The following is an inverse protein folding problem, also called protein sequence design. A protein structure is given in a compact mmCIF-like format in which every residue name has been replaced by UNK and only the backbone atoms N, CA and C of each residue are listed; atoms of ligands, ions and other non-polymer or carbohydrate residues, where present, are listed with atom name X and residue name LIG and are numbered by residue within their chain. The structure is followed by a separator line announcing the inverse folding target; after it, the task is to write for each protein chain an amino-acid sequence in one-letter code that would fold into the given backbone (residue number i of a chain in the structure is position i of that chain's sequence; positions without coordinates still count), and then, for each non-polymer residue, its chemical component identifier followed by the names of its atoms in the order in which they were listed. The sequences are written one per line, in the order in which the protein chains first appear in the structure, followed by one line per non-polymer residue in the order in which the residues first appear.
data_IF_120462782205
#
_entry.id   IF_120462782205
#
_cell.length_a   1.000
_cell.length_b   1.000
_cell.length_c   1.000
_cell.angle_alpha   90.00
_cell.angle_beta   90.00
_cell.angle_gamma   90.00
#
_symmetry.space_group_name_H-M   'P 1'
#
loop_
_entity.id
_entity.type
_entity.pdbx_description
1 polymer ?
#
# COMPACT_ATOMS: atom_id res chain seq x y z
N UNK A 1 -17.74 -10.80 6.03
CA UNK A 1 -16.28 -11.45 6.78
C UNK A 1 -14.97 -11.27 5.67
N UNK A 2 -14.19 -10.26 5.97
CA UNK A 2 -12.83 -10.42 5.25
C UNK A 2 -11.98 -11.47 5.81
N UNK A 3 -11.73 -12.54 4.87
CA UNK A 3 -10.79 -13.45 5.14
C UNK A 3 -10.14 -13.45 4.10
N UNK A 4 -8.32 -13.24 4.58
CA UNK A 4 -7.57 -13.47 3.70
C UNK A 4 -6.19 -13.30 4.51
N UNK A 5 -5.47 -14.69 4.27
CA UNK A 5 -4.16 -15.13 4.89
C UNK A 5 -3.15 -14.50 4.28
N UNK A 6 -1.94 -13.78 4.49
CA UNK A 6 -0.68 -13.66 3.80
C UNK A 6 0.09 -14.16 4.66
N UNK A 7 0.73 -15.36 3.64
CA UNK A 7 2.09 -15.98 3.96
C UNK A 7 3.41 -15.35 3.63
N UNK A 8 4.00 -15.80 4.87
CA UNK A 8 5.32 -15.22 4.88
C UNK A 8 6.28 -15.10 3.58
N UNK A 9 7.02 -14.15 2.89
CA UNK A 9 7.46 -13.96 1.81
C UNK A 9 7.49 -13.31 0.55
N UNK A 10 5.98 -12.56 0.82
CA UNK A 10 5.57 -11.10 0.07
C UNK A 10 6.80 -10.11 -0.01
N UNK A 11 7.02 -9.61 -0.87
CA UNK A 11 7.37 -8.12 -0.95
C UNK A 11 6.32 -7.03 -0.75
N UNK A 12 4.90 -7.11 -0.57
CA UNK A 12 3.79 -6.28 -0.55
C UNK A 12 2.43 -7.66 0.07
N UNK A 13 2.27 -6.67 1.03
CA UNK A 13 0.89 -6.97 1.63
C UNK A 13 -0.35 -6.04 1.11
N UNK A 14 -1.58 -6.96 1.69
CA UNK A 14 -2.49 -6.63 1.38
C UNK A 14 -3.34 -6.03 3.11
N UNK A 15 -3.50 -5.01 3.18
CA UNK A 15 -4.22 -4.38 4.60
C UNK A 15 -6.07 -4.25 4.36
N UNK A 16 -6.57 -5.29 4.50
CA UNK A 16 -8.01 -5.23 4.58
C UNK A 16 -8.47 -3.88 5.50
N UNK A 17 -9.18 -3.11 4.88
CA UNK A 17 -10.17 -1.88 5.99
C UNK A 17 -11.04 -2.38 6.37
N UNK A 18 -11.17 -3.76 6.96
CA UNK A 18 -12.65 -3.96 8.14
C UNK A 18 -12.22 -3.11 9.33
N UNK A 19 -13.66 -3.58 10.22
CA UNK A 19 -13.57 -2.91 11.65
C UNK A 19 -12.21 -3.04 12.69
N UNK A 20 -11.07 -3.78 12.34
CA UNK A 20 -10.19 -4.34 13.05
C UNK A 20 -9.01 -2.91 12.79
N UNK A 21 -8.70 -2.54 11.41
CA UNK A 21 -7.51 -2.09 11.13
C UNK A 21 -7.79 -0.89 11.23
N UNK A 22 -8.37 0.28 12.50
CA UNK A 22 -8.17 1.48 12.30
C UNK A 22 -6.94 1.88 13.02
N UNK A 23 -5.79 0.88 13.61
CA UNK A 23 -4.76 1.13 14.38
C UNK A 23 -3.71 1.17 13.30
N UNK A 24 -3.93 0.58 12.61
CA UNK A 24 -2.46 0.40 11.23
C UNK A 24 -2.63 2.21 10.57
N UNK A 25 -3.68 3.09 10.25
CA UNK A 25 -3.56 4.29 10.09
C UNK A 25 -3.02 5.31 10.85
N UNK A 26 -2.93 5.12 12.17
CA UNK A 26 -2.52 5.93 13.17
C UNK A 26 -1.68 6.33 12.97
N UNK A 27 -0.46 5.37 12.95
CA UNK A 27 1.01 6.04 12.87
C UNK A 27 0.82 7.00 11.20
N UNK A 28 0.15 6.89 10.77
CA UNK A 28 0.10 7.73 9.19
C UNK A 28 -0.79 8.76 9.50
N UNK A 29 -1.11 9.41 10.52
CA UNK A 29 -2.12 10.49 11.03
C UNK A 29 -1.17 11.84 10.86
N UNK A 30 -1.80 12.72 10.09
CA UNK A 30 -1.26 14.31 9.42
C UNK A 30 -0.44 15.32 10.67
N UNK A 31 -1.26 15.22 12.01
CA UNK A 31 -0.81 15.42 12.96
C UNK A 31 0.66 14.59 13.38
N UNK A 32 0.86 13.31 13.33
CA UNK A 32 1.72 12.61 14.00
C UNK A 32 3.18 12.76 12.75
N UNK A 33 2.74 12.68 11.40
CA UNK A 33 3.35 12.67 10.20
C UNK A 33 3.97 14.28 9.76
N UNK A 34 3.39 15.11 10.54
CA UNK A 34 4.28 16.58 10.36
C UNK A 34 5.34 17.03 12.05
N UNK A 35 5.41 15.44 12.55
CA UNK A 35 7.04 16.00 13.13
C UNK A 35 8.12 15.41 12.46
N UNK A 36 7.54 14.56 11.27
CA UNK A 36 8.35 14.02 10.70
C UNK A 36 9.44 14.71 9.56
N UNK A 37 10.35 14.34 8.80
CA UNK A 37 10.87 15.16 8.03
C UNK A 37 10.65 14.94 6.82
N UNK A 38 10.98 16.43 5.85
CA UNK A 38 10.23 17.03 4.65
C UNK A 38 11.31 16.33 3.72
N UNK A 39 11.49 15.04 3.24
CA UNK A 39 12.35 14.18 2.27
C UNK A 39 12.16 14.84 0.54
N UNK A 40 13.57 14.38 0.31
CA UNK A 40 13.57 14.88 -1.74
C UNK A 40 12.73 14.09 -2.07
N UNK A 41 11.55 14.70 -2.69
CA UNK A 41 10.39 13.42 -3.72
C UNK A 41 11.81 13.40 -5.07
N UNK A 42 11.80 11.86 -5.03
CA UNK A 42 12.18 11.27 -6.19
C UNK A 42 13.94 10.91 -6.15
N UNK A 43 14.48 11.46 -4.86
CA UNK A 43 15.93 11.02 -4.38
C UNK A 43 15.55 10.31 -3.29
N UNK A 44 16.42 9.35 -3.18
CA UNK A 44 16.82 7.83 -1.97
C UNK A 44 17.14 8.94 -0.68
N UNK A 45 16.49 8.58 0.84
CA UNK A 45 16.93 9.16 1.67
C UNK A 45 17.96 8.36 2.23
N UNK A 46 19.53 8.58 1.85
CA UNK A 46 20.90 7.61 2.06
C UNK A 46 21.24 7.99 3.74
N UNK A 47 21.30 7.46 4.86
CA UNK A 47 21.37 8.00 5.88
C UNK A 47 22.44 7.15 6.65
N UNK A 48 23.24 6.70 5.94
CA UNK A 48 24.06 5.19 6.73
C UNK A 48 25.27 5.85 7.76
N UNK A 49 25.82 6.87 8.00
CA UNK A 49 26.20 7.56 9.01
C UNK A 49 25.57 8.09 10.00
N UNK A 50 24.17 8.12 9.88
CA UNK A 50 23.35 8.42 11.39
C UNK A 50 22.65 7.59 12.27
N UNK A 51 23.15 7.71 13.33
CA UNK A 51 23.20 7.45 14.21
C UNK A 51 21.18 6.53 15.12
N UNK A 52 20.76 7.73 14.33
CA UNK A 52 19.02 8.13 14.42
C UNK A 52 18.93 8.38 13.17
N UNK A 53 17.86 7.77 12.21
CA UNK A 53 17.50 8.09 10.95
C UNK A 53 16.29 8.74 11.26
N UNK A 54 16.04 9.75 10.49
CA UNK A 54 14.98 10.52 9.52
C UNK A 54 14.09 9.72 8.93
N UNK A 55 12.78 10.00 9.41
CA UNK A 55 11.48 9.75 9.05
C UNK A 55 11.06 10.81 7.88
N UNK A 56 10.56 10.00 6.21
CA UNK A 56 10.06 10.72 5.93
C UNK A 56 8.45 10.81 6.06
N UNK A 57 7.52 11.98 5.80
CA UNK A 57 6.25 12.25 6.11
C UNK A 57 5.53 11.20 5.40
N UNK A 58 4.55 10.76 5.41
CA UNK A 58 3.73 10.29 4.72
C UNK A 58 2.10 10.24 5.50
N UNK A 59 1.59 11.40 4.73
CA UNK A 59 0.11 11.99 5.24
C UNK A 59 -0.80 11.10 5.22
N UNK A 60 -1.77 10.58 5.90
CA UNK A 60 -3.13 9.59 5.83
C UNK A 60 -4.14 10.44 4.82
N UNK A 61 -4.08 12.00 4.87
CA UNK A 61 -4.23 12.35 4.15
C UNK A 61 -4.42 12.49 2.40
N UNK A 62 -3.12 11.99 2.32
CA UNK A 62 -2.53 11.23 1.00
C UNK A 62 -3.70 10.32 0.30
N UNK A 63 -4.35 9.79 0.52
CA UNK A 63 -5.26 8.38 0.62
C UNK A 63 -6.45 8.98 0.08
N UNK A 64 -6.78 10.40 0.33
CA UNK A 64 -7.89 10.59 -0.24
C UNK A 64 -9.13 10.23 0.58
N UNK A 65 -10.21 9.99 -0.88
CA UNK A 65 -11.75 9.27 0.28
C UNK A 65 -11.08 8.08 0.54
N UNK A 66 -10.30 6.96 0.51
CA UNK A 66 -10.02 5.48 1.40
C UNK A 66 -8.97 6.25 2.39
N UNK A 67 -8.71 7.44 2.74
CA UNK A 67 -8.20 7.76 3.90
C UNK A 67 -9.10 7.37 5.41
N UNK A 68 -10.09 7.17 5.48
CA UNK A 68 -11.04 6.94 6.79
C UNK A 68 -11.23 8.21 7.45
N UNK A 69 -11.09 9.54 7.03
CA UNK A 69 -11.54 10.38 7.56
C UNK A 69 -12.34 11.20 7.47
N UNK A 70 -12.98 11.27 5.94
CA UNK A 70 -14.28 11.78 5.98
C UNK A 70 -14.93 10.26 6.07
N UNK A 71 -15.20 8.97 5.03
CA UNK A 71 -15.95 7.91 5.53
C UNK A 71 -15.01 6.97 6.02
N UNK A 72 -15.53 6.77 7.71
CA UNK A 72 -14.88 5.72 8.24
C UNK A 72 -15.02 4.12 7.83
N UNK A 73 -15.81 3.73 6.92
CA UNK A 73 -16.57 2.48 6.47
C UNK A 73 -15.61 2.49 4.99
N UNK A 74 -15.10 3.40 4.35
CA UNK A 74 -13.55 3.25 3.95
C UNK A 74 -14.03 3.04 2.21
N UNK A 75 -15.61 3.49 1.91
CA UNK A 75 -16.17 2.85 0.38
C UNK A 75 -17.04 1.46 0.90
N UNK A 76 -16.73 0.92 1.73
CA UNK A 76 -17.87 -0.51 2.01
C UNK A 76 -18.81 0.21 1.77
N UNK A 77 -19.50 0.80 2.48
CA UNK A 77 -20.82 1.33 2.33
C UNK A 77 -21.56 1.37 1.48
N UNK A 78 -21.05 2.44 0.44
CA UNK A 78 -21.14 2.81 -1.01
C UNK A 78 -20.97 1.18 -1.85
N UNK A 79 -21.04 0.52 -1.51
CA UNK A 79 -20.31 -0.80 -2.52
C UNK A 79 -18.67 -0.77 -3.24
N UNK A 80 -18.28 0.48 -2.92
CA UNK A 80 -16.81 0.96 -3.63
C UNK A 80 -15.76 0.72 -2.49
N UNK A 81 -15.28 -0.37 -2.16
CA UNK A 81 -14.42 -0.74 -1.14
C UNK A 81 -13.37 -0.27 -1.30
N UNK A 82 -12.15 0.11 -0.52
CA UNK A 82 -11.36 0.75 -0.78
C UNK A 82 -10.19 -0.28 -0.19
N UNK A 83 -9.14 -0.74 -0.74
CA UNK A 83 -7.97 -1.89 -0.64
C UNK A 83 -6.68 -1.12 -0.04
N UNK A 84 -6.32 -1.51 0.81
CA UNK A 84 -4.58 -0.51 1.03
C UNK A 84 -4.03 -1.32 0.78
N UNK A 85 -3.03 -1.45 -0.22
CA UNK A 85 -2.21 -2.00 -0.70
C UNK A 85 -0.14 -1.41 0.29
N UNK A 86 0.53 -2.02 0.64
CA UNK A 86 1.65 -1.77 1.88
C UNK A 86 2.49 -2.69 1.34
N UNK A 87 3.93 -1.93 0.73
CA UNK A 87 5.17 -2.65 1.03
C UNK A 87 5.85 -3.20 2.05
N UNK A 88 6.29 -4.32 2.02
CA UNK A 88 6.91 -5.08 3.31
C UNK A 88 8.22 -4.33 3.43
N UNK A 89 8.49 -3.99 4.81
CA UNK A 89 9.92 -3.52 5.19
C UNK A 89 11.11 -4.29 4.84
N UNK A 90 11.58 -3.85 4.15
CA UNK A 90 12.82 -4.61 3.72
C UNK A 90 13.94 -3.80 3.93
N UNK A 91 15.39 -4.55 4.58
CA UNK A 91 16.09 -3.55 5.19
C UNK A 91 17.01 -3.41 4.25
N UNK A 92 17.86 -1.80 3.42
CA UNK A 92 18.49 -2.22 2.82
C UNK A 92 18.29 -1.84 1.33
N UNK A 93 17.14 -2.14 0.77
CA UNK A 93 15.99 -2.53 -0.33
C UNK A 93 16.25 -0.77 -0.95
N UNK A 94 16.59 -1.20 -1.91
CA UNK A 94 16.53 0.22 -3.18
C UNK A 94 15.81 -0.37 -4.45
N UNK A 95 14.94 0.48 -4.63
CA UNK A 95 14.48 0.07 -5.69
C UNK A 95 14.88 0.82 -7.22
N UNK A 96 15.29 0.13 -8.27
CA UNK A 96 15.90 0.59 -9.37
C UNK A 96 14.45 1.06 -10.07
N UNK A 97 14.44 2.20 -10.72
CA UNK A 97 13.21 2.66 -11.74
C UNK A 97 12.73 3.81 -10.88
N UNK A 98 11.11 3.80 -11.37
CA UNK A 98 10.06 4.40 -10.52
C UNK A 98 8.97 3.59 -10.20
N UNK A 99 9.11 2.99 -8.81
CA UNK A 99 8.57 1.96 -8.68
C UNK A 99 6.81 2.07 -8.38
N UNK A 100 5.82 1.40 -8.72
CA UNK A 100 4.48 1.97 -8.77
C UNK A 100 3.51 0.18 -8.73
N UNK A 101 2.05 0.75 -7.76
CA UNK A 101 1.49 -0.49 -7.88
C UNK A 101 0.57 -0.79 -9.07
N UNK A 102 0.59 -1.63 -9.75
CA UNK A 102 -0.85 -1.92 -10.82
C UNK A 102 -1.45 -2.94 -10.47
N UNK A 103 -2.83 -2.57 -10.41
CA UNK A 103 -3.56 -3.98 -9.98
C UNK A 103 -4.83 -4.09 -11.47
N UNK A 104 -4.87 -5.26 -11.39
CA UNK A 104 -6.05 -6.00 -12.29
C UNK A 104 -6.71 -7.41 -11.76
N UNK A 105 -8.06 -7.21 -12.01
CA UNK A 105 -9.09 -8.46 -12.02
C UNK A 105 -9.18 -9.25 -12.69
N UNK A 106 -9.89 -10.34 -12.42
CA UNK A 106 -10.37 -11.44 -13.33
C UNK A 106 -11.20 -11.22 -14.50
N UNK A 107 -11.92 -10.28 -14.51
CA UNK A 107 -13.03 -9.04 -15.48
C UNK A 107 -12.16 -7.64 -15.23
N UNK A 108 -12.60 -7.02 -16.57
CA UNK A 108 -11.99 -5.44 -16.57
C UNK A 108 -12.80 -4.42 -14.93
N UNK A 109 -12.01 -4.71 -14.37
CA UNK A 109 -12.63 -4.18 -13.04
C UNK A 109 -12.20 -2.55 -13.13
N UNK A 110 -13.13 -1.22 -13.00
CA UNK A 110 -12.55 -0.09 -12.63
C UNK A 110 -11.97 0.31 -11.26
N UNK A 111 -10.70 0.52 -11.56
CA UNK A 111 -10.40 1.02 -10.37
C UNK A 111 -9.66 2.67 -10.57
N UNK A 112 -9.87 2.59 -8.86
CA UNK A 112 -9.03 4.16 -8.80
C UNK A 112 -8.23 4.05 -7.61
N UNK A 113 -6.77 4.84 -8.15
CA UNK A 113 -5.75 4.67 -7.27
C UNK A 113 -5.59 5.78 -6.49
N UNK A 114 -5.11 5.78 -5.39
CA UNK A 114 -4.57 7.41 -3.98
C UNK A 114 -3.16 6.57 -3.48
N UNK A 115 -2.14 7.27 -3.91
CA UNK A 115 -2.41 8.20 -4.81
C UNK A 115 -2.38 8.03 -6.07
N UNK A 116 -3.11 9.19 -7.09
CA UNK A 116 -3.15 8.92 -8.21
C UNK A 116 -2.11 8.20 -9.32
N UNK A 117 -0.89 8.40 -8.97
CA UNK A 117 0.20 7.77 -10.13
C UNK A 117 0.49 6.18 -9.32
N UNK A 118 0.11 5.62 -7.83
CA UNK A 118 0.14 4.29 -7.60
C UNK A 118 1.92 4.71 -7.11
N UNK A 119 2.07 5.68 -7.54
CA UNK A 119 3.69 5.51 -7.05
C UNK A 119 4.19 5.33 -5.71
N UNK A 120 5.71 4.29 -5.54
CA UNK A 120 6.24 4.35 -3.91
C UNK A 120 7.44 5.20 -4.36
N UNK A 121 7.24 6.70 -4.14
CA UNK A 121 8.20 7.65 -3.92
C UNK A 121 9.69 7.02 -3.58
N UNK A 122 10.92 7.77 -4.17
CA UNK A 122 12.26 6.79 -4.11
C UNK A 122 12.75 7.53 -2.74
N UNK A 123 12.27 8.60 -1.92
CA UNK A 123 12.38 9.01 -0.64
C UNK A 123 11.85 7.91 0.47
N UNK A 124 11.09 7.40 0.29
CA UNK A 124 11.09 6.33 1.63
C UNK A 124 12.11 5.20 1.57
N UNK A 125 13.02 5.02 0.75
CA UNK A 125 14.24 3.85 0.53
C UNK A 125 15.49 4.79 1.00
N UNK A 126 16.33 4.18 1.46
CA UNK A 126 16.11 2.74 1.85
C UNK A 126 15.24 2.46 3.22
N UNK A 127 15.01 1.37 4.22
CA UNK A 127 14.53 0.67 5.18
C UNK A 127 15.51 0.57 6.08
N UNK A 128 16.09 1.42 7.42
CA UNK A 128 17.42 0.76 8.00
C UNK A 128 16.74 -0.20 8.99
N UNK A 129 15.55 -0.86 9.18
CA UNK A 129 15.25 -1.26 10.69
C UNK A 129 14.59 -0.91 11.78
N UNK A 130 14.39 -1.94 12.27
CA UNK A 130 13.14 -0.87 13.52
C UNK A 130 13.90 -0.37 14.93
N UNK A 131 15.14 -0.89 14.92
CA UNK A 131 16.12 -0.38 15.34
C UNK A 131 16.59 1.01 15.61
N UNK A 132 17.26 1.42 14.53
CA UNK A 132 17.34 2.84 13.91
C UNK A 132 16.43 3.59 13.51
N UNK A 133 15.57 3.51 13.11
CA UNK A 133 14.71 3.77 11.91
C UNK A 133 13.22 3.37 13.01
N UNK A 134 12.52 3.73 14.36
CA UNK A 134 11.99 3.20 14.64
C UNK A 134 10.19 3.77 14.22
N UNK A 135 9.93 4.92 14.20
CA UNK A 135 9.06 6.06 13.62
C UNK A 135 8.53 5.71 12.10
N UNK A 136 9.85 4.61 11.67
CA UNK A 136 9.50 4.76 9.78
C UNK A 136 8.05 4.09 9.28
N UNK A 137 7.79 4.93 8.67
CA UNK A 137 6.27 4.91 7.71
C UNK A 137 6.39 4.05 6.14
N UNK A 138 6.11 3.30 5.82
CA UNK A 138 5.83 2.66 4.59
C UNK A 138 5.52 3.48 3.52
N UNK A 139 5.31 3.41 2.76
CA UNK A 139 4.48 4.45 1.64
C UNK A 139 3.18 3.59 1.25
N UNK A 140 1.83 4.01 1.44
CA UNK A 140 0.56 3.54 1.01
C UNK A 140 0.15 3.70 -0.84
N UNK A 141 -0.47 2.67 -0.49
CA UNK A 141 -1.54 2.71 -2.20
C UNK A 141 -3.07 2.00 -1.57
N UNK A 142 -3.88 3.43 -1.52
CA UNK A 142 -4.97 2.67 -1.80
C UNK A 142 -5.95 2.05 -3.22
N UNK A 143 -6.09 1.12 -3.32
CA UNK A 143 -7.05 1.26 -4.36
C UNK A 143 -8.69 0.80 -4.28
N UNK A 144 -9.11 1.46 -4.86
CA UNK A 144 -10.82 1.66 -4.34
C UNK A 144 -11.66 1.06 -6.07
N UNK A 145 -11.98 0.33 -5.77
CA UNK A 145 -12.66 -0.55 -6.65
C UNK A 145 -14.19 -0.19 -6.68
N UNK A 146 -14.70 0.06 -8.57
CA UNK A 146 -15.71 0.91 -8.75
C UNK A 146 -16.32 -0.29 -9.41
N UNK A 147 -17.00 -1.24 -8.65
CA UNK A 147 -18.02 -1.95 -8.91
C UNK A 147 -19.27 -1.38 -9.60
N UNK A 148 -19.74 -2.05 -10.36
CA UNK A 148 -20.91 -1.88 -11.22
C UNK A 148 -22.21 -2.73 -10.89
N UNK A 149 -23.40 -3.04 -10.99
CA UNK A 149 -24.70 -4.02 -10.42
C UNK A 149 -24.26 -5.35 -10.96
N UNK A 150 -23.02 -5.56 -12.38
CA UNK A 150 -22.43 -7.07 -12.47
C UNK A 150 -21.77 -7.68 -11.87
N UNK A 151 -21.19 -6.55 -11.10
CA UNK A 151 -19.96 -7.18 -9.94
C UNK A 151 -20.29 -7.19 -8.57
N UNK A 152 -21.80 -7.20 -8.43
CA UNK A 152 -22.13 -7.37 -7.05
C UNK A 152 -22.53 -8.65 -6.67
N UNK A 153 -22.18 -9.28 -5.78
CA UNK A 153 -22.66 -10.87 -5.19
C UNK A 153 -21.64 -12.09 -6.27
N UNK A 154 -20.69 -11.32 -7.26
CA UNK A 154 -19.28 -12.42 -8.01
C UNK A 154 -18.26 -11.86 -7.13
N UNK A 155 -17.37 -13.12 -7.02
CA UNK A 155 -16.14 -13.38 -6.57
C UNK A 155 -15.38 -12.92 -7.50
N UNK A 156 -14.72 -11.57 -7.22
CA UNK A 156 -13.60 -10.91 -8.15
C UNK A 156 -11.54 -11.60 -7.19
N UNK A 157 -11.27 -12.29 -8.27
CA UNK A 157 -9.80 -12.28 -7.82
C UNK A 157 -9.13 -10.94 -8.31
N UNK A 158 -8.68 -10.19 -7.47
CA UNK A 158 -7.57 -9.22 -7.67
C UNK A 158 -5.73 -9.42 -7.83
N UNK A 159 -5.11 -9.06 -8.63
CA UNK A 159 -3.88 -9.25 -8.61
C UNK A 159 -3.08 -7.76 -8.93
N UNK A 160 -2.30 -7.35 -7.40
CA UNK A 160 -1.51 -6.22 -7.53
C UNK A 160 -0.20 -6.38 -7.54
N UNK A 161 0.57 -5.44 -8.54
CA UNK A 161 1.92 -6.20 -8.83
C UNK A 161 2.47 -4.40 -8.62
N UNK A 162 3.84 -4.79 -7.91
CA UNK A 162 5.23 -3.82 -8.02
C UNK A 162 5.61 -3.81 -9.52
N UNK A 163 5.31 -2.56 -10.04
CA UNK A 163 5.89 -2.84 -11.58
C UNK A 163 6.99 -1.02 -11.65
N UNK A 164 7.10 -0.86 -12.74
CA UNK A 164 8.23 -0.16 -12.78
C UNK A 164 9.88 -0.13 -12.26
N UNK A 165 9.91 -0.80 -11.69
CA UNK A 165 11.40 -1.33 -10.99
C UNK A 165 12.28 -2.65 -11.39
N UNK A 166 13.18 -3.22 -10.91
CA UNK A 166 14.49 -4.54 -11.17
C UNK A 166 13.69 -5.77 -10.08
N UNK A 167 12.56 -5.29 -9.72
CA UNK A 167 12.32 -6.08 -8.23
C UNK A 167 12.14 -7.27 -9.35
N UNK A 168 11.80 -9.17 -9.27
CA UNK A 168 11.53 -9.41 -10.20
C UNK A 168 10.20 -10.53 -9.51
N UNK A 169 9.62 -10.15 -10.12
CA UNK A 169 7.88 -10.20 -10.28
C UNK A 169 7.25 -11.75 -10.41
N UNK A 170 8.02 -12.46 -11.64
CA UNK A 170 7.81 -13.40 -12.59
C UNK A 170 8.38 -14.79 -12.18
N UNK A 171 8.80 -14.89 -10.92
CA UNK A 171 9.45 -16.70 -10.54
C UNK A 171 8.07 -17.23 -10.22
N UNK A 172 8.03 -18.43 -11.06
CA UNK A 172 6.95 -19.18 -10.60
C UNK A 172 7.05 -20.02 -9.51
N UNK A 173 8.66 -20.09 -8.87
CA UNK A 173 8.47 -20.23 -7.61
C UNK A 173 8.57 -19.98 -6.37
N UNK A 174 8.24 -18.47 -6.61
CA UNK A 174 8.66 -17.47 -5.64
C UNK A 174 7.70 -16.36 -6.18
N UNK A 175 6.35 -16.95 -5.83
CA UNK A 175 4.81 -16.24 -6.62
C UNK A 175 4.33 -15.20 -5.74
N UNK A 176 4.86 -14.84 -4.84
CA UNK A 176 4.64 -13.72 -3.64
C UNK A 176 5.70 -12.19 -4.10
N UNK A 177 6.51 -12.64 -4.62
CA UNK A 177 8.02 -11.65 -4.55
C UNK A 177 7.27 -10.58 -5.57
N UNK A 178 7.13 -9.04 -5.06
CA UNK A 178 6.40 -7.71 -5.66
C UNK A 178 5.05 -8.24 -5.86
N UNK A 179 3.86 -8.86 -5.74
CA UNK A 179 2.66 -9.16 -5.72
C UNK A 179 1.90 -9.63 -4.66
N UNK A 180 0.75 -9.43 -5.14
CA UNK A 180 -0.34 -9.57 -4.10
C UNK A 180 -1.57 -10.07 -4.78
N UNK A 181 -2.15 -11.45 -4.35
CA UNK A 181 -3.67 -11.70 -4.67
C UNK A 181 -4.17 -11.64 -3.76
N UNK A 182 -5.45 -11.32 -4.04
CA UNK A 182 -6.88 -11.34 -3.13
C UNK A 182 -7.96 -11.60 -3.88
N UNK A 183 -9.20 -12.24 -3.31
CA UNK A 183 -10.45 -12.38 -3.97
C UNK A 183 -11.28 -11.27 -3.21
N UNK A 184 -12.12 -10.80 -3.50
CA UNK A 184 -13.43 -9.76 -2.91
C UNK A 184 -14.32 -10.22 -3.69
N UNK A 185 -15.77 -10.17 -2.77
CA UNK A 185 -16.76 -10.60 -2.88
C UNK A 185 -17.82 -9.39 -2.30
N UNK A 186 -18.60 -8.55 -2.83
CA UNK A 186 -19.16 -7.65 -2.25
C UNK A 186 -20.91 -7.93 -2.62
N UNK A 187 -21.61 -7.97 -1.70
CA UNK A 187 -23.11 -8.34 -1.64
C UNK A 187 -23.57 -7.30 -1.23
N UNK A 188 -24.76 -7.74 -2.25
CA UNK A 188 -25.78 -6.38 -1.71
C UNK A 188 -26.54 -6.16 -0.51
#
# INVERSE_FOLDING_TARGET
VCEGSVSALCVCSVLWVCNESLCVLCSYNDSIQERNDLCMVGEYTEQDNEPIKKVCQFKRSMLRQCSGLRDSSFGFAEGKPCIIIKMNRVIGLKPQGDPYINCTGDSPLRMQYYPSEARLDKMFFPYYGNKAHADYVQPLVAVQLLLSREDLNVEQTVECKLEGTNLRNDDDRDKFMGRVVFRVKVSE
#
